data_IF_043342986111
#
_entry.id   IF_043342986111
#
_cell.length_a   1.000
_cell.length_b   1.000
_cell.length_c   1.000
_cell.angle_alpha   90.00
_cell.angle_beta   90.00
_cell.angle_gamma   90.00
#
_symmetry.space_group_name_H-M   'P 1'
#
loop_
_entity.id
_entity.type
_entity.pdbx_description
1 polymer ?
#
# COMPACT_ATOMS: atom_id res chain seq x y z
N UNK A 1 -22.24 9.16 9.86
CA UNK A 1 -21.85 8.10 10.27
C UNK A 1 -20.93 8.00 8.64
N UNK A 2 -19.94 7.23 9.03
CA UNK A 2 -19.42 7.03 7.35
C UNK A 2 -19.15 5.62 7.30
N UNK A 3 -19.66 5.06 6.02
CA UNK A 3 -19.46 4.13 5.18
C UNK A 3 -18.34 3.68 4.70
N UNK A 4 -17.56 3.93 5.11
CA UNK A 4 -15.91 4.09 4.92
C UNK A 4 -15.30 2.72 5.01
N UNK A 5 -14.72 1.82 4.15
CA UNK A 5 -13.94 0.68 5.02
C UNK A 5 -12.49 0.92 5.67
N UNK A 6 -12.22 2.53 5.68
CA UNK A 6 -11.13 2.95 6.13
C UNK A 6 -11.48 3.05 7.75
N UNK A 7 -12.44 3.62 7.49
CA UNK A 7 -13.05 3.49 9.01
C UNK A 7 -13.93 2.56 9.59
N UNK A 8 -14.58 1.63 9.19
CA UNK A 8 -14.25 -0.13 9.76
C UNK A 8 -13.12 -0.41 10.52
N UNK A 9 -11.63 -0.56 9.28
CA UNK A 9 -10.20 -0.94 9.72
C UNK A 9 -10.17 -0.51 11.01
N UNK A 10 -9.70 0.72 11.17
CA UNK A 10 -9.53 1.38 12.06
C UNK A 10 -10.00 1.40 13.39
N UNK A 11 -11.14 1.57 13.04
CA UNK A 11 -12.47 0.90 14.47
C UNK A 11 -12.22 -0.61 15.17
N UNK A 12 -12.03 -1.19 14.29
CA UNK A 12 -11.65 -2.62 14.27
C UNK A 12 -10.45 -2.54 15.14
N UNK A 13 -9.80 -1.96 14.62
CA UNK A 13 -7.69 -2.06 15.32
C UNK A 13 -8.00 -1.26 16.72
N UNK A 14 -8.93 -0.43 16.80
CA UNK A 14 -9.25 0.68 18.07
C UNK A 14 -9.81 -0.07 19.04
N UNK A 15 -10.57 -0.55 18.70
CA UNK A 15 -11.84 -1.34 20.12
C UNK A 15 -11.24 -1.91 20.96
N UNK A 16 -10.67 -2.72 21.45
CA UNK A 16 -9.43 -3.29 22.20
C UNK A 16 -9.68 -2.29 23.38
N UNK A 17 -8.48 -0.93 23.07
CA UNK A 17 -8.39 0.45 23.79
C UNK A 17 -9.53 0.77 24.14
N UNK A 18 -10.49 1.07 23.34
CA UNK A 18 -11.92 1.52 24.09
C UNK A 18 -12.58 0.59 24.77
N UNK A 19 -12.50 -0.73 24.88
CA UNK A 19 -12.74 -1.53 25.71
C UNK A 19 -12.10 -1.34 27.00
N UNK A 20 -10.78 -1.58 27.32
CA UNK A 20 -9.81 -1.09 28.09
C UNK A 20 -10.35 0.33 29.14
N UNK A 21 -10.66 1.16 28.31
CA UNK A 21 -11.11 2.62 29.04
C UNK A 21 -12.91 2.68 29.53
N UNK A 22 -13.47 0.87 29.08
CA UNK A 22 -14.85 0.79 30.00
C UNK A 22 -15.77 1.07 28.87
N UNK A 23 -15.54 1.13 28.14
CA UNK A 23 -16.20 1.11 26.46
C UNK A 23 -17.14 -0.25 26.55
N UNK A 24 -18.18 -0.46 26.30
CA UNK A 24 -19.13 -2.21 26.26
C UNK A 24 -19.53 -2.05 24.95
N UNK A 25 -20.17 -1.31 24.40
CA UNK A 25 -20.57 -1.25 22.70
C UNK A 25 -20.01 0.00 21.68
N UNK A 26 -19.51 -1.14 20.73
CA UNK A 26 -19.36 -0.06 19.57
C UNK A 26 -19.73 -0.56 18.57
N UNK A 27 -20.59 0.06 17.32
CA UNK A 27 -21.67 0.01 16.55
C UNK A 27 -20.87 0.97 15.39
N UNK A 28 -21.07 0.08 14.14
CA UNK A 28 -20.29 0.77 12.69
C UNK A 28 -21.59 0.14 11.79
N UNK A 29 -22.60 2.11 11.30
CA UNK A 29 -23.44 1.68 10.57
C UNK A 29 -22.78 1.52 9.37
N UNK A 30 -23.60 0.77 8.46
CA UNK A 30 -23.38 0.60 6.88
C UNK A 30 -24.37 0.07 6.43
N UNK A 31 -24.12 0.27 4.90
CA UNK A 31 -25.20 0.64 4.21
C UNK A 31 -26.12 1.59 3.78
N UNK A 32 -26.58 2.26 2.98
CA UNK A 32 -27.61 3.12 2.22
C UNK A 32 -29.29 2.77 2.22
N UNK A 33 -30.24 4.18 3.18
CA UNK A 33 -31.40 3.66 3.12
C UNK A 33 -32.26 3.12 4.00
N UNK A 34 -32.81 2.32 3.40
CA UNK A 34 -33.69 1.69 4.31
C UNK A 34 -33.00 0.15 4.31
N UNK A 35 -31.61 -0.22 3.80
CA UNK A 35 -30.87 -1.20 3.80
C UNK A 35 -29.30 -1.00 5.17
N UNK A 36 -30.01 0.41 5.64
CA UNK A 36 -29.25 0.24 7.06
C UNK A 36 -28.97 -0.61 7.68
N UNK A 37 -27.57 -1.22 7.77
CA UNK A 37 -27.56 -2.45 9.44
C UNK A 37 -26.64 -1.80 9.65
N UNK A 38 -26.56 -2.31 11.79
CA UNK A 38 -25.83 -1.70 12.48
C UNK A 38 -24.88 -2.58 12.56
N UNK A 39 -23.47 -3.46 12.63
CA UNK A 39 -22.73 -4.00 13.02
C UNK A 39 -22.09 -3.77 14.26
N UNK A 40 -22.60 -5.00 15.41
CA UNK A 40 -20.99 -4.66 16.66
C UNK A 40 -20.01 -5.09 16.53
N UNK A 41 -18.85 -4.05 16.78
CA UNK A 41 -17.64 -4.07 16.27
C UNK A 41 -17.13 -5.04 17.59
N UNK A 42 -17.31 -5.02 18.56
CA UNK A 42 -16.98 -5.70 20.23
C UNK A 42 -17.40 -7.72 19.60
N UNK A 43 -18.46 -7.29 18.99
CA UNK A 43 -18.11 -9.17 18.72
C UNK A 43 -17.88 -9.63 17.61
N UNK A 44 -17.47 -8.56 16.88
CA UNK A 44 -17.19 -9.34 15.32
C UNK A 44 -15.68 -9.53 16.08
N UNK A 45 -14.89 -8.17 16.54
CA UNK A 45 -13.51 -8.54 17.14
C UNK A 45 -13.63 -9.93 17.82
N UNK A 46 -14.69 -10.65 19.45
CA UNK A 46 -14.56 -11.49 19.76
C UNK A 46 -14.54 -12.88 18.43
N UNK A 47 -15.09 -12.76 17.67
CA UNK A 47 -14.93 -13.71 16.61
C UNK A 47 -14.25 -14.12 15.63
N UNK A 48 -13.12 -12.92 15.35
CA UNK A 48 -12.50 -12.50 14.18
C UNK A 48 -11.14 -13.03 15.07
N UNK A 49 -11.06 -12.53 16.48
CA UNK A 49 -10.15 -12.60 17.26
C UNK A 49 -8.95 -11.37 17.04
N UNK A 50 -7.81 -11.23 18.02
CA UNK A 50 -6.58 -9.90 18.00
C UNK A 50 -6.24 -10.10 16.78
N UNK A 51 -5.53 -11.10 16.24
CA UNK A 51 -4.22 -11.20 14.89
C UNK A 51 -5.38 -10.63 13.86
N UNK A 52 -5.90 -11.03 13.59
CA UNK A 52 -6.45 -10.44 11.92
C UNK A 52 -7.03 -8.97 12.49
N UNK A 53 -7.94 -8.59 13.72
CA UNK A 53 -8.73 -7.01 13.69
C UNK A 53 -7.40 -6.25 13.43
N UNK A 54 -5.98 -6.50 13.77
CA UNK A 54 -5.03 -5.97 14.15
C UNK A 54 -4.42 -5.88 12.30
N UNK A 55 -4.20 -6.99 11.62
CA UNK A 55 -3.79 -6.62 10.23
C UNK A 55 -4.53 -6.23 9.51
N UNK A 56 -5.44 -6.16 9.40
CA UNK A 56 -7.18 -5.59 8.53
C UNK A 56 -6.73 -4.42 8.15
N UNK A 57 -6.37 -2.98 9.22
CA UNK A 57 -6.15 -1.83 9.16
C UNK A 57 -4.77 -1.36 8.07
N UNK A 58 -3.69 -2.58 8.40
CA UNK A 58 -2.19 -2.52 7.62
C UNK A 58 -2.75 -2.98 6.02
N UNK A 59 -3.00 -3.83 6.12
CA UNK A 59 -3.60 -4.46 4.66
C UNK A 59 -4.46 -3.79 3.82
N UNK A 60 -5.52 -2.77 4.47
CA UNK A 60 -6.11 -1.65 4.07
C UNK A 60 -5.20 -0.39 3.45
N UNK A 61 -4.60 -0.31 4.52
CA UNK A 61 -3.50 1.05 4.13
C UNK A 61 -2.81 0.77 2.87
N UNK A 62 -2.04 -0.38 3.07
CA UNK A 62 -0.73 -1.05 2.45
C UNK A 62 -1.43 -1.44 0.59
N UNK A 63 -2.55 -2.44 0.80
CA UNK A 63 -3.45 -2.05 -0.59
C UNK A 63 -4.08 -1.10 -1.28
N UNK A 64 -4.52 0.09 -0.46
CA UNK A 64 -4.71 0.98 -1.29
C UNK A 64 -5.95 1.73 -0.44
N UNK A 65 -6.00 2.92 0.11
CA UNK A 65 -7.16 4.02 1.21
C UNK A 65 -6.69 5.38 0.28
N UNK A 66 -7.34 6.02 0.92
CA UNK A 66 -7.55 7.31 0.33
C UNK A 66 -6.10 8.26 0.27
N UNK A 67 -4.81 7.24 0.70
CA UNK A 67 -3.67 8.08 1.47
C UNK A 67 -2.80 7.30 0.23
N UNK A 68 -3.11 6.02 -0.15
CA UNK A 68 -1.94 5.41 -1.00
C UNK A 68 -2.51 4.60 -2.22
N UNK A 69 -1.77 4.37 -3.25
CA UNK A 69 -2.25 3.74 -4.54
C UNK A 69 -2.75 2.76 -4.60
N UNK A 70 -3.58 2.09 -5.15
CA UNK A 70 -4.30 0.59 -4.96
C UNK A 70 -3.31 -0.13 -5.40
N UNK A 71 -3.26 -1.50 -4.82
CA UNK A 71 -2.55 -2.84 -5.17
C UNK A 71 -3.67 -3.74 -5.25
N UNK A 72 -3.44 -4.37 -5.91
CA UNK A 72 -4.13 -5.46 -6.41
C UNK A 72 -6.11 -4.89 -5.77
N UNK A 73 -6.48 -6.18 -5.70
CA UNK A 73 -7.94 -5.91 -4.72
C UNK A 73 -8.11 -6.61 -3.39
N UNK A 74 -9.26 -5.73 -2.71
CA UNK A 74 -9.51 -5.72 -0.98
C UNK A 74 -9.54 -7.25 -0.53
N UNK A 75 -10.24 -7.87 -1.99
CA UNK A 75 -10.35 -9.25 -1.79
C UNK A 75 -9.46 -10.19 -1.58
N UNK A 76 -8.51 -9.81 -2.69
CA UNK A 76 -6.90 -10.61 -2.48
C UNK A 76 -6.66 -10.19 -1.02
N UNK A 77 -6.04 -8.84 -1.25
CA UNK A 77 -5.79 -8.25 0.52
C UNK A 77 -6.23 -9.05 1.71
N UNK A 78 -7.22 -9.87 1.80
CA UNK A 78 -7.41 -10.50 3.28
C UNK A 78 -7.46 -11.59 3.07
N UNK A 79 -7.37 -12.21 1.56
CA UNK A 79 -7.30 -14.12 1.43
C UNK A 79 -5.88 -14.01 1.29
N UNK A 80 -4.91 -12.79 0.95
CA UNK A 80 -3.47 -13.37 1.05
C UNK A 80 -2.43 -13.22 2.76
N UNK A 81 -3.24 -13.82 3.93
CA UNK A 81 -3.27 -14.19 4.94
C UNK A 81 -2.47 -13.09 5.29
N UNK A 82 -2.94 -11.51 6.11
CA UNK A 82 -2.10 -10.80 6.18
C UNK A 82 -1.69 -10.65 7.38
N UNK A 83 -1.89 -11.94 8.62
CA UNK A 83 -1.34 -12.24 9.52
C UNK A 83 -0.15 -12.35 9.69
N UNK A 84 0.19 -13.32 8.69
CA UNK A 84 1.12 -14.19 8.53
C UNK A 84 2.30 -13.27 8.34
N UNK A 85 2.24 -11.90 7.27
CA UNK A 85 2.68 -10.73 6.58
C UNK A 85 3.37 -9.42 7.72
N UNK A 86 1.91 -9.35 7.99
CA UNK A 86 1.83 -7.65 8.45
C UNK A 86 1.48 -7.59 10.21
N UNK A 87 1.47 -8.68 11.06
CA UNK A 87 1.27 -8.75 12.38
C UNK A 87 2.23 -7.51 13.00
N UNK A 88 3.62 -7.30 12.92
CA UNK A 88 4.18 -6.20 13.52
C UNK A 88 4.63 -5.15 12.30
N UNK A 89 3.88 -4.95 11.47
CA UNK A 89 4.09 -4.24 10.11
C UNK A 89 3.83 -2.51 10.59
N UNK A 90 4.82 -1.62 10.39
CA UNK A 90 4.39 -0.43 10.91
C UNK A 90 4.33 0.18 12.31
N UNK A 91 4.36 -1.08 13.40
CA UNK A 91 4.90 -1.03 14.68
C UNK A 91 6.10 -1.25 15.29
N UNK A 92 6.72 -2.00 14.93
CA UNK A 92 8.39 -2.13 15.46
C UNK A 92 9.13 -2.35 13.75
N UNK A 93 10.46 -2.65 13.78
CA UNK A 93 10.93 -2.57 12.63
C UNK A 93 10.68 -3.16 11.83
N UNK A 94 10.89 -2.83 10.47
CA UNK A 94 9.73 -2.94 9.05
C UNK A 94 10.42 -4.10 8.38
N UNK A 95 9.91 -4.80 8.31
CA UNK A 95 10.28 -6.37 7.44
C UNK A 95 9.37 -5.65 6.05
N UNK A 96 10.31 -5.02 5.49
CA UNK A 96 10.09 -4.48 3.95
C UNK A 96 10.21 -5.91 3.06
N UNK A 97 10.76 -6.71 3.29
CA UNK A 97 10.46 -7.89 2.61
C UNK A 97 9.52 -9.10 2.41
N UNK A 98 8.85 -9.15 3.80
CA UNK A 98 7.53 -9.77 3.81
C UNK A 98 6.88 -8.68 3.53
N UNK A 99 6.36 -7.51 3.80
CA UNK A 99 5.38 -6.85 3.42
C UNK A 99 5.41 -6.86 1.46
N UNK A 100 6.52 -6.28 0.72
CA UNK A 100 6.90 -7.00 -0.28
C UNK A 100 5.99 -8.18 -1.07
N UNK A 101 6.53 -9.34 0.13
CA UNK A 101 6.01 -10.56 -0.38
C UNK A 101 4.42 -11.06 -0.15
N UNK A 102 4.27 -9.83 0.93
CA UNK A 102 2.41 -10.24 0.89
C UNK A 102 1.93 -9.25 0.00
N UNK A 103 2.02 -8.30 -1.11
CA UNK A 103 1.86 -7.20 -1.73
C UNK A 103 2.24 -8.25 -3.11
N UNK A 104 2.80 -8.67 -3.49
CA UNK A 104 2.92 -9.85 -4.55
C UNK A 104 1.93 -10.74 -4.70
N UNK A 105 1.44 -11.00 -3.50
CA UNK A 105 0.12 -12.64 -3.53
C UNK A 105 -0.81 -11.58 -3.37
N UNK A 106 -1.42 -10.23 -2.91
CA UNK A 106 -2.37 -9.61 -3.43
C UNK A 106 -2.57 -8.87 -4.72
N UNK A 107 -1.12 -8.56 -5.42
CA UNK A 107 -1.35 -8.52 -6.90
C UNK A 107 -1.88 -9.55 -7.69
N UNK A 108 -0.78 -10.92 -7.37
CA UNK A 108 -1.36 -11.59 -8.42
C UNK A 108 -2.89 -12.07 -7.57
N UNK A 109 -3.56 -11.91 -6.80
CA UNK A 109 -4.82 -12.32 -6.98
C UNK A 109 -4.99 -13.17 -5.71
N UNK A 110 -6.23 -13.46 -5.42
CA UNK A 110 -6.52 -14.22 -4.11
C UNK A 110 -6.86 -15.45 -4.86
N UNK A 111 -6.67 -16.28 -5.81
CA UNK A 111 -6.45 -17.22 -6.28
C UNK A 111 -4.99 -17.85 -6.77
N UNK A 112 -4.16 -16.61 -6.72
CA UNK A 112 -2.71 -17.38 -7.77
C UNK A 112 -1.91 -18.36 -6.90
N UNK A 113 -1.22 -19.03 -7.68
CA UNK A 113 -0.33 -19.81 -7.25
C UNK A 113 1.10 -19.58 -7.53
N UNK A 114 1.43 -18.16 -7.80
CA UNK A 114 2.50 -17.85 -8.09
C UNK A 114 3.49 -18.00 -7.05
N UNK A 115 4.65 -18.36 -7.30
CA UNK A 115 5.98 -18.62 -6.50
C UNK A 115 6.64 -16.90 -6.43
N UNK A 116 6.47 -15.85 -6.65
CA UNK A 116 7.26 -14.90 -6.97
C UNK A 116 7.05 -14.71 -5.78
N UNK A 117 8.16 -13.70 -4.39
CA UNK A 117 8.35 -13.08 -3.67
C UNK A 117 8.60 -11.88 -3.46
N UNK A 118 9.26 -11.42 -4.66
CA UNK A 118 9.53 -10.14 -5.20
C UNK A 118 8.53 -9.16 -5.81
N UNK A 119 8.81 -8.19 -6.74
CA UNK A 119 7.52 -7.66 -7.87
C UNK A 119 8.82 -7.68 -8.81
N UNK A 120 9.80 -7.81 -8.89
CA UNK A 120 10.84 -8.04 -10.07
C UNK A 120 10.99 -9.75 -10.46
N UNK A 121 10.57 -10.49 -9.14
CA UNK A 121 10.13 -11.55 -10.21
C UNK A 121 9.02 -12.18 -10.37
N UNK A 122 7.99 -11.19 -10.15
CA UNK A 122 6.60 -11.75 -10.65
C UNK A 122 6.41 -10.70 -11.97
N UNK A 123 7.28 -9.48 -12.10
CA UNK A 123 7.45 -9.21 -13.38
C UNK A 123 8.50 -10.32 -14.49
N UNK A 124 9.41 -10.74 -13.73
CA UNK A 124 9.94 -12.24 -15.00
C UNK A 124 9.33 -13.08 -15.30
N UNK A 125 8.24 -13.54 -14.31
CA UNK A 125 6.95 -14.54 -14.49
C UNK A 125 5.96 -14.12 -15.46
N UNK A 126 5.76 -12.71 -15.42
CA UNK A 126 4.63 -12.27 -16.46
C UNK A 126 5.06 -11.90 -17.95
N UNK A 127 6.13 -11.59 -17.61
CA UNK A 127 6.97 -10.92 -18.65
C UNK A 127 6.93 -12.69 -20.11
N UNK A 128 8.02 -13.27 -18.97
CA UNK A 128 8.26 -15.05 -19.67
C UNK A 128 6.82 -15.58 -19.91
N UNK A 129 5.89 -15.88 -19.47
CA UNK A 129 4.62 -15.83 -19.40
C UNK A 129 3.02 -15.48 -20.55
N UNK A 130 3.44 -13.90 -20.66
CA UNK A 130 2.56 -13.46 -21.49
C UNK A 130 3.18 -12.65 -22.43
N UNK A 131 2.16 -12.40 -23.74
CA UNK A 131 2.87 -11.58 -24.78
C UNK A 131 2.16 -10.37 -24.30
N UNK A 132 2.65 -9.59 -23.25
CA UNK A 132 2.16 -8.66 -22.34
C UNK A 132 3.05 -7.30 -23.00
N UNK A 133 2.22 -6.46 -23.83
CA UNK A 133 3.20 -5.18 -23.86
C UNK A 133 3.84 -4.24 -22.78
N UNK A 134 4.39 -3.32 -22.84
CA UNK A 134 5.90 -2.86 -22.27
C UNK A 134 4.65 -2.18 -21.06
N UNK A 135 3.28 -1.07 -21.61
CA UNK A 135 2.43 -0.58 -20.72
C UNK A 135 1.84 -1.41 -19.82
N UNK A 136 2.29 -2.72 -19.84
CA UNK A 136 1.30 -3.58 -18.86
C UNK A 136 2.59 -4.24 -17.79
N UNK A 137 3.35 -3.41 -17.75
CA UNK A 137 4.93 -3.62 -16.83
C UNK A 137 4.52 -3.59 -15.33
N UNK A 138 4.32 -4.79 -14.64
CA UNK A 138 4.17 -4.02 -12.87
C UNK A 138 5.49 -3.50 -12.88
N UNK A 139 4.58 -2.52 -11.59
CA UNK A 139 6.18 -1.87 -11.04
C UNK A 139 7.31 -2.74 -10.21
N UNK A 140 8.28 -2.70 -10.22
CA UNK A 140 9.84 -3.15 -9.61
C UNK A 140 9.54 -3.02 -8.53
N UNK A 141 10.52 -4.04 -7.77
CA UNK A 141 10.91 -3.90 -6.34
C UNK A 141 11.25 -2.28 -5.62
N UNK A 142 12.19 -1.56 -6.90
CA UNK A 142 13.09 -0.56 -6.01
C UNK A 142 11.47 0.19 -5.79
N UNK A 143 10.13 0.97 -6.92
CA UNK A 143 9.70 1.36 -6.85
C UNK A 143 8.55 0.99 -5.34
N UNK A 144 8.11 -0.40 -5.57
CA UNK A 144 7.49 -0.92 -4.47
C UNK A 144 8.31 -0.84 -3.37
N UNK A 145 9.51 -0.39 -2.73
CA UNK A 145 9.93 0.07 -1.66
C UNK A 145 9.53 1.13 -1.34
N UNK A 146 9.46 2.26 -2.00
CA UNK A 146 8.61 3.72 -1.82
C UNK A 146 7.05 3.67 -1.06
N UNK A 147 6.50 2.56 -1.89
CA UNK A 147 4.83 2.50 -1.85
C UNK A 147 4.90 1.79 0.11
N UNK A 148 5.59 0.66 0.31
CA UNK A 148 5.96 -0.36 1.56
C UNK A 148 6.28 1.05 2.64
N UNK A 149 7.01 1.74 2.58
CA UNK A 149 7.82 3.12 3.62
C UNK A 149 6.94 3.60 3.76
N UNK A 150 6.11 4.32 2.67
CA UNK A 150 4.63 5.24 3.06
C UNK A 150 3.50 4.67 3.80
N UNK A 151 3.24 3.56 3.80
CA UNK A 151 2.14 2.30 4.19
C UNK A 151 2.67 2.56 5.79
N UNK A 152 3.97 2.16 5.78
CA UNK A 152 4.28 2.02 7.44
C UNK A 152 4.40 2.75 7.90
N UNK A 153 4.98 3.74 7.73
CA UNK A 153 4.34 5.27 8.23
C UNK A 153 3.10 5.63 8.84
N UNK A 154 2.07 5.32 7.67
CA UNK A 154 0.91 5.84 7.78
C UNK A 154 0.29 4.75 8.79
N UNK A 155 0.41 3.39 8.54
CA UNK A 155 0.32 2.43 9.61
C UNK A 155 0.48 2.68 11.12
N UNK A 156 1.82 3.52 11.40
CA UNK A 156 2.43 3.95 12.59
C UNK A 156 1.75 4.97 12.93
N UNK A 157 1.27 6.10 12.45
CA UNK A 157 0.34 7.08 12.52
C UNK A 157 -1.00 6.64 13.14
N UNK A 158 -1.48 5.70 12.03
CA UNK A 158 -2.62 4.86 12.43
C UNK A 158 -2.64 4.57 13.51
N UNK A 159 -1.68 3.54 13.92
CA UNK A 159 -1.67 2.47 14.99
C UNK A 159 -1.86 3.31 16.86
N UNK A 160 -0.72 4.45 16.57
CA UNK A 160 -0.51 5.37 17.68
C UNK A 160 -1.56 6.42 17.53
N UNK A 161 -2.43 6.71 16.85
CA UNK A 161 -3.42 7.69 16.57
C UNK A 161 -3.62 8.21 18.46
N UNK A 162 -4.12 7.40 18.92
CA UNK A 162 -5.01 7.33 20.33
C UNK A 162 -4.04 7.52 21.34
N UNK A 163 -2.94 6.87 21.32
CA UNK A 163 -1.98 6.82 22.07
C UNK A 163 -1.04 7.61 22.94
N UNK A 164 -0.29 8.59 21.45
CA UNK A 164 0.48 9.33 22.00
C UNK A 164 0.29 10.81 21.04
N UNK A 165 -1.18 10.87 20.95
CA UNK A 165 -1.94 12.44 20.84
C UNK A 165 -1.04 13.60 21.00
N UNK A 166 -0.34 13.41 22.74
CA UNK A 166 -0.06 14.53 23.30
C UNK A 166 1.70 14.30 23.26
N UNK A 167 2.07 13.53 22.61
CA UNK A 167 4.03 13.74 22.51
C UNK A 167 4.32 13.70 21.00
N UNK A 168 4.78 14.84 21.12
CA UNK A 168 5.22 15.57 19.68
C UNK A 168 6.60 14.67 19.46
N UNK A 169 7.72 14.29 20.26
CA UNK A 169 8.94 13.68 19.99
C UNK A 169 8.58 12.72 19.91
N UNK A 170 7.61 11.62 20.59
CA UNK A 170 7.49 10.44 19.84
C UNK A 170 6.83 9.85 18.35
N UNK A 171 6.93 11.37 17.35
CA UNK A 171 6.14 11.44 15.97
C UNK A 171 7.17 11.10 14.88
N UNK A 172 7.41 10.08 14.47
CA UNK A 172 8.31 9.68 12.88
C UNK A 172 7.96 10.61 12.48
N UNK A 173 9.15 11.10 12.03
CA UNK A 173 9.02 12.58 10.73
C UNK A 173 9.08 11.79 9.38
N UNK A 174 8.62 12.06 8.61
CA UNK A 174 8.07 11.29 7.44
C UNK A 174 9.35 11.14 5.97
N UNK A 175 9.94 12.26 6.35
CA UNK A 175 11.30 12.19 5.46
C UNK A 175 12.25 11.27 5.72
N UNK A 176 12.43 11.17 7.06
CA UNK A 176 13.03 10.43 7.76
C UNK A 176 12.97 8.72 7.89
N UNK A 177 11.52 8.56 7.84
CA UNK A 177 11.08 7.52 8.28
C UNK A 177 9.77 6.83 7.02
N UNK A 178 9.49 7.56 6.58
CA UNK A 178 7.98 7.38 6.01
C UNK A 178 8.26 7.40 4.20
N UNK A 179 9.40 7.74 3.48
CA UNK A 179 9.40 7.27 2.16
C UNK A 179 8.83 8.97 1.48
N UNK A 180 8.93 9.70 1.57
CA UNK A 180 8.56 11.32 1.44
C UNK A 180 10.04 12.05 1.78
N UNK A 181 10.52 12.81 0.52
CA UNK A 181 11.35 13.74 0.01
C UNK A 181 10.35 15.27 -0.11
N UNK A 182 11.46 16.00 0.81
CA UNK A 182 11.61 17.40 0.76
C UNK A 182 11.28 18.31 -0.68
N UNK A 183 10.25 18.28 -1.56
CA UNK A 183 11.02 19.74 -2.32
C UNK A 183 10.24 20.98 -2.45
N UNK A 184 11.32 22.42 -2.38
CA UNK A 184 10.82 23.45 -2.83
C UNK A 184 9.32 23.57 -1.34
N UNK A 185 9.45 22.85 -0.33
CA UNK A 185 8.55 22.97 0.64
C UNK A 185 7.47 22.38 0.55
N UNK A 186 7.47 21.45 -0.02
CA UNK A 186 6.27 20.49 -0.84
C UNK A 186 6.77 19.05 -0.24
N UNK A 187 6.33 18.06 0.56
CA UNK A 187 5.94 16.45 0.82
C UNK A 187 5.98 15.95 -0.51
N UNK A 188 6.87 15.13 -1.42
CA UNK A 188 6.36 14.27 -2.10
C UNK A 188 6.50 13.14 -1.92
N UNK A 189 5.90 12.39 -2.53
CA UNK A 189 5.92 11.03 -2.50
C UNK A 189 7.47 10.34 -2.99
N UNK A 190 8.80 9.64 -2.24
CA UNK A 190 9.89 9.24 -3.00
C UNK A 190 9.35 8.16 -4.10
N UNK A 191 9.56 8.38 -5.17
CA UNK A 191 9.42 7.04 -6.24
C UNK A 191 10.57 6.31 -6.09
N UNK A 192 11.54 6.38 -5.69
CA UNK A 192 12.66 5.25 -5.46
C UNK A 192 13.50 4.25 -6.51
N UNK A 193 13.12 5.42 -7.11
CA UNK A 193 13.54 5.07 -8.72
C UNK A 193 15.26 5.12 -9.03
N UNK A 194 15.99 4.09 -9.46
CA UNK A 194 17.31 4.44 -9.39
C UNK A 194 17.04 4.87 -11.04
N UNK A 195 17.47 5.77 -11.87
CA UNK A 195 17.34 5.60 -13.03
C UNK A 195 18.45 5.07 -13.53
N UNK A 196 18.50 4.35 -14.84
CA UNK A 196 19.15 3.61 -15.66
C UNK A 196 20.73 4.41 -16.00
N UNK A 197 22.20 3.77 -15.33
CA UNK A 197 22.94 4.59 -15.68
C UNK A 197 22.61 5.09 -17.43
N UNK A 198 23.67 6.65 -17.47
CA UNK A 198 23.04 7.23 -19.13
C UNK A 198 23.83 6.24 -19.65
N UNK A 199 24.89 5.17 -19.56
CA UNK A 199 25.25 4.22 -20.56
C UNK A 199 24.79 3.25 -21.09
N UNK A 200 23.73 3.22 -20.19
CA UNK A 200 22.62 1.63 -20.43
C UNK A 200 21.50 2.38 -21.26
N UNK A 201 21.26 4.12 -21.13
CA UNK A 201 20.47 4.65 -21.89
C UNK A 201 20.15 4.61 -23.67
N UNK A 202 19.64 3.91 -24.15
CA UNK A 202 20.36 3.69 -25.59
C UNK A 202 19.30 4.70 -26.37
N UNK A 203 19.44 6.07 -25.96
CA UNK A 203 19.32 7.64 -27.14
C UNK A 203 18.78 6.89 -28.21
N UNK A 204 17.84 6.64 -28.59
CA UNK A 204 17.12 6.64 -29.72
C UNK A 204 18.02 7.71 -30.89
N UNK A 205 19.18 7.31 -31.21
CA UNK A 205 19.10 8.61 -32.17
C UNK A 205 18.25 8.73 -33.35
N UNK A 206 17.24 9.14 -33.32
CA UNK A 206 15.98 9.46 -34.60
C UNK A 206 17.07 10.12 -35.83
N UNK A 207 17.57 9.24 -36.92
CA UNK A 207 18.60 9.33 -37.37
C UNK A 207 18.09 10.30 -39.29
N UNK A 208 16.81 10.55 -38.79
CA UNK A 208 15.72 11.03 -40.21
C UNK A 208 14.85 11.71 -39.39
N UNK A 209 14.92 13.16 -39.33
CA UNK A 209 13.48 14.22 -39.55
C UNK A 209 12.63 13.83 -38.10
N UNK A 210 12.61 14.20 -37.03
CA UNK A 210 11.89 14.48 -35.81
C UNK A 210 11.05 15.28 -35.82
N UNK A 211 10.62 16.41 -37.27
CA UNK A 211 9.74 17.11 -37.31
C UNK A 211 8.37 16.71 -37.76
N UNK A 212 7.79 15.37 -37.97
CA UNK A 212 6.65 14.70 -38.51
C UNK A 212 5.96 14.30 -37.02
N UNK A 213 4.38 14.62 -36.43
CA UNK A 213 3.89 14.71 -35.37
C UNK A 213 3.51 13.16 -35.44
N UNK A 214 4.38 12.35 -36.65
CA UNK A 214 3.91 10.25 -35.84
C UNK A 214 5.46 9.96 -35.59
N UNK A 215 6.51 10.74 -34.72
CA UNK A 215 7.56 10.40 -34.83
C UNK A 215 8.14 9.93 -33.00
N UNK A 216 7.82 8.95 -32.61
CA UNK A 216 8.09 8.30 -31.34
C UNK A 216 8.49 9.09 -30.65
N UNK A 217 9.82 9.86 -30.75
CA UNK A 217 10.50 10.38 -30.47
C UNK A 217 9.94 11.68 -29.72
N UNK A 218 9.08 12.42 -30.17
CA UNK A 218 8.38 13.46 -30.02
C UNK A 218 7.12 13.38 -29.02
N UNK A 219 6.41 12.19 -29.66
CA UNK A 219 5.68 11.72 -28.50
C UNK A 219 6.29 11.43 -27.58
N UNK A 220 7.70 10.90 -26.88
CA UNK A 220 7.98 10.42 -25.61
C UNK A 220 9.05 11.69 -25.25
N UNK A 221 9.05 13.08 -25.64
CA UNK A 221 9.27 14.18 -25.07
C UNK A 221 10.66 13.84 -25.13
N UNK A 222 11.46 13.51 -25.92
CA UNK A 222 12.90 13.21 -25.59
C UNK A 222 13.41 14.12 -26.82
N UNK A 223 13.67 15.39 -26.54
CA UNK A 223 14.44 16.45 -27.40
C UNK A 223 15.82 16.12 -27.00
N UNK A 224 17.00 16.15 -28.44
CA UNK A 224 17.91 16.12 -28.30
C UNK A 224 18.19 18.13 -27.56
#
# INVERSE_FOLDING_TARGET
MSKDTDSFALLLHLTPYFQTLGMKEIWQQYGTGWKRQKLPLHQAISRLGTPPSKTMIKSQILTGDDCMSKVGTKHAAVTSDPVQFLMNFGETDQDEALAEKYLVRVWAGARSTTTAETFDHLRLENNTSASAGLDCLLSTSSVTKGHIRRGAFLIHRACKLLINIDRPETRLAPVTHGGWEEHLGMLLPTTSLKPLPRSLLILYKCTEKCDTRCCPCRAAGVFA
#
